data_IF_020939834231
#
_entry.id   IF_020939834231
#
_cell.length_a   1.000
_cell.length_b   1.000
_cell.length_c   1.000
_cell.angle_alpha   90.00
_cell.angle_beta   90.00
_cell.angle_gamma   90.00
#
_symmetry.space_group_name_H-M   'P 1'
#
loop_
_entity.id
_entity.type
_entity.pdbx_description
1 polymer ?
#
# COMPACT_ATOMS: atom_id res chain seq x y z
N UNK A 1 9.31 4.73 43.69
CA UNK A 1 8.89 4.20 42.22
C UNK A 1 10.50 4.53 41.67
N UNK A 2 11.30 3.14 41.37
CA UNK A 2 12.45 3.91 40.81
C UNK A 2 12.36 3.95 39.38
N UNK A 3 13.17 5.11 39.22
CA UNK A 3 13.39 6.06 37.66
C UNK A 3 13.90 5.20 36.72
N UNK A 4 14.86 4.44 36.94
CA UNK A 4 15.33 3.50 35.99
C UNK A 4 14.34 2.58 35.40
N UNK A 5 13.04 2.31 35.86
CA UNK A 5 12.21 1.20 35.48
C UNK A 5 10.99 2.26 34.35
N UNK A 6 11.13 3.26 34.12
CA UNK A 6 10.46 4.30 33.49
C UNK A 6 10.41 4.70 32.37
N UNK A 7 12.54 4.59 32.03
CA UNK A 7 12.93 4.64 30.67
C UNK A 7 12.70 3.62 30.06
N UNK A 8 12.73 2.60 30.06
CA UNK A 8 12.99 1.86 29.12
C UNK A 8 11.05 1.24 28.84
N UNK A 9 10.64 1.38 29.68
CA UNK A 9 8.99 1.01 29.33
C UNK A 9 8.52 1.92 28.17
N UNK A 10 8.88 3.30 28.07
CA UNK A 10 8.45 4.06 27.13
C UNK A 10 9.23 4.55 25.92
N UNK A 11 10.33 3.56 25.84
CA UNK A 11 11.11 3.29 24.60
C UNK A 11 10.12 2.14 23.87
N UNK A 12 10.07 1.17 25.05
CA UNK A 12 9.15 -0.04 24.04
C UNK A 12 7.85 0.51 23.72
N UNK A 13 6.73 1.59 24.29
CA UNK A 13 5.68 2.34 23.84
C UNK A 13 5.90 2.39 22.78
N UNK A 14 6.96 3.41 22.56
CA UNK A 14 7.33 4.22 21.50
C UNK A 14 8.10 3.79 20.01
N UNK A 15 8.49 2.30 20.48
CA UNK A 15 8.69 1.33 19.35
C UNK A 15 7.42 0.88 18.66
N UNK A 16 6.88 -0.35 19.46
CA UNK A 16 5.55 -0.46 19.43
C UNK A 16 4.59 0.21 18.94
N UNK A 17 4.46 1.41 19.28
CA UNK A 17 3.61 2.78 17.89
C UNK A 17 3.91 2.83 16.82
N UNK A 18 5.19 2.74 16.55
CA UNK A 18 5.85 3.08 15.05
C UNK A 18 5.72 1.85 14.88
N UNK A 19 5.43 0.72 15.33
CA UNK A 19 5.01 -0.94 14.26
C UNK A 19 3.55 -0.72 13.83
N UNK A 20 2.66 -0.11 14.72
CA UNK A 20 1.25 -0.01 14.63
C UNK A 20 1.12 1.12 13.26
N UNK A 21 1.95 2.04 13.44
CA UNK A 21 1.98 2.95 12.40
C UNK A 21 2.05 2.49 11.24
N UNK A 22 3.09 1.73 10.69
CA UNK A 22 3.39 1.34 9.82
C UNK A 22 2.72 0.03 9.05
N UNK A 23 2.04 -0.63 10.24
CA UNK A 23 1.28 -1.85 9.41
C UNK A 23 -0.18 -1.18 9.23
N UNK A 24 -0.70 0.12 9.97
CA UNK A 24 -1.84 0.61 9.88
C UNK A 24 -2.07 1.43 8.50
N UNK A 25 -0.52 1.96 7.88
CA UNK A 25 -0.30 2.77 6.78
C UNK A 25 -0.38 1.36 5.47
N UNK A 26 0.14 -0.14 5.96
CA UNK A 26 0.10 -0.97 4.89
C UNK A 26 -1.01 -1.15 4.55
N UNK A 27 -2.43 -1.98 5.16
CA UNK A 27 -3.42 -1.84 5.48
C UNK A 27 -4.07 -0.72 5.00
N UNK A 28 -3.84 0.74 4.98
CA UNK A 28 -4.26 1.91 4.14
C UNK A 28 -4.50 1.48 2.93
N UNK A 29 -2.86 1.34 2.51
CA UNK A 29 -2.90 0.89 0.95
C UNK A 29 -3.76 0.04 0.10
N UNK A 30 -3.93 -1.02 0.46
CA UNK A 30 -4.41 -2.24 0.39
C UNK A 30 -6.32 -2.11 0.55
N UNK A 31 -6.46 -1.57 1.83
CA UNK A 31 -7.92 -0.80 1.56
C UNK A 31 -8.34 0.51 1.96
N UNK A 32 -8.47 1.36 1.09
CA UNK A 32 -8.20 2.46 1.19
C UNK A 32 -9.44 3.19 2.27
N UNK A 33 -9.12 3.97 3.09
CA UNK A 33 -10.04 4.76 3.93
C UNK A 33 -9.62 6.26 4.16
N UNK A 34 -10.26 7.59 3.88
CA UNK A 34 -9.60 8.86 3.80
C UNK A 34 -9.52 9.57 5.19
N UNK A 35 -10.85 9.11 5.90
CA UNK A 35 -11.06 9.45 7.16
C UNK A 35 -9.87 9.26 8.57
N UNK A 36 -9.19 8.02 8.17
CA UNK A 36 -8.29 8.10 9.08
C UNK A 36 -7.17 8.19 8.90
N UNK A 37 -6.38 8.80 7.80
CA UNK A 37 -5.29 9.25 7.49
C UNK A 37 -5.30 10.61 8.50
N UNK A 38 -6.03 11.31 8.76
CA UNK A 38 -5.57 12.43 9.76
C UNK A 38 -5.14 12.13 11.45
N UNK A 39 -5.29 11.19 11.84
CA UNK A 39 -5.20 10.55 13.50
C UNK A 39 -4.33 9.71 12.91
N UNK A 40 -4.14 9.30 11.84
CA UNK A 40 -2.12 8.54 12.35
C UNK A 40 -1.00 9.16 12.31
N UNK A 41 -0.50 8.94 13.73
CA UNK A 41 0.81 9.20 14.28
C UNK A 41 1.50 7.95 14.94
N UNK A 42 2.72 7.71 14.62
CA UNK A 42 3.71 7.48 15.44
C UNK A 42 3.73 7.27 16.73
N UNK A 43 3.40 8.44 17.29
CA UNK A 43 2.95 8.46 18.70
C UNK A 43 1.15 8.33 19.53
N UNK A 44 0.47 7.97 18.44
CA UNK A 44 -1.27 8.13 18.51
C UNK A 44 -1.78 7.53 19.64
N UNK A 45 -1.42 6.63 20.39
CA UNK A 45 -1.62 6.33 21.67
C UNK A 45 -0.61 5.98 22.95
N UNK A 46 0.37 6.94 22.50
CA UNK A 46 1.50 7.24 23.77
C UNK A 46 0.76 7.85 24.98
N UNK A 47 -0.08 8.61 24.59
CA UNK A 47 -0.98 9.68 25.22
C UNK A 47 -2.36 9.34 24.76
N UNK A 48 -3.56 8.83 26.14
CA UNK A 48 -4.42 9.29 25.49
C UNK A 48 -5.39 9.55 24.39
N UNK A 49 -5.83 9.21 23.40
CA UNK A 49 -6.51 9.54 22.40
C UNK A 49 -7.33 8.93 21.65
N UNK A 50 -8.82 9.68 22.62
CA UNK A 50 -9.78 8.90 22.08
C UNK A 50 -10.95 8.89 20.99
N UNK A 51 -10.47 9.90 20.01
CA UNK A 51 -10.48 10.31 18.29
C UNK A 51 -9.72 9.54 17.15
N UNK A 52 -8.23 8.95 18.01
CA UNK A 52 -7.78 8.42 17.08
C UNK A 52 -8.42 6.87 17.43
N UNK A 53 -9.00 6.71 18.46
CA UNK A 53 -8.88 4.99 19.03
C UNK A 53 -10.42 4.75 17.89
N UNK A 54 -11.57 6.10 18.05
CA UNK A 54 -12.78 5.71 17.39
C UNK A 54 -12.82 5.56 15.97
N UNK A 55 -11.52 6.36 15.03
CA UNK A 55 -11.29 6.30 14.03
C UNK A 55 -10.13 4.84 13.72
N UNK A 56 -9.38 4.70 14.22
CA UNK A 56 -8.62 3.31 14.24
C UNK A 56 -9.21 1.62 14.00
N UNK A 57 -10.34 2.16 15.34
CA UNK A 57 -10.97 0.95 15.80
C UNK A 57 -12.23 0.41 14.60
N UNK A 58 -13.13 1.50 14.12
CA UNK A 58 -14.31 1.50 12.97
C UNK A 58 -13.23 1.14 12.02
N UNK A 59 -12.16 1.59 11.09
CA UNK A 59 -11.59 0.98 9.63
C UNK A 59 -11.17 -0.20 10.53
N UNK A 60 -9.97 -0.96 11.02
CA UNK A 60 -9.71 -2.28 11.69
C UNK A 60 -11.32 -2.94 11.53
N UNK A 61 -12.41 -2.98 11.94
CA UNK A 61 -13.39 -3.78 12.18
C UNK A 61 -14.38 -3.74 10.53
N UNK A 62 -14.30 -2.58 9.93
CA UNK A 62 -14.60 -2.40 8.54
C UNK A 62 -13.84 -3.36 7.44
N UNK A 63 -12.41 -2.95 7.84
CA UNK A 63 -11.25 -3.76 6.70
C UNK A 63 -11.86 -5.25 7.35
N UNK A 64 -11.78 -5.84 8.67
CA UNK A 64 -12.02 -7.24 9.46
C UNK A 64 -13.58 -7.76 8.13
N UNK A 65 -14.36 -6.98 8.81
CA UNK A 65 -15.91 -7.60 8.19
C UNK A 65 -16.86 -6.53 8.33
N UNK A 66 -17.41 -5.60 7.37
CA UNK A 66 -18.55 -4.70 6.81
C UNK A 66 -19.04 -5.07 7.13
N UNK A 67 -19.80 -6.07 6.82
CA UNK A 67 -21.49 -6.98 7.23
C UNK A 67 -21.83 -7.05 8.93
N UNK A 68 -20.95 -7.11 9.46
CA UNK A 68 -20.60 -7.60 10.95
C UNK A 68 -20.22 -6.06 11.44
N UNK A 69 -19.67 -5.21 11.14
CA UNK A 69 -19.72 -3.84 11.50
C UNK A 69 -20.65 -2.90 11.34
N UNK A 70 -21.53 -3.16 10.23
CA UNK A 70 -23.07 -2.49 9.58
C UNK A 70 -23.77 -3.02 10.87
N UNK A 71 -23.94 -4.24 11.42
CA UNK A 71 -25.12 -4.64 12.40
C UNK A 71 -24.83 -4.09 13.63
N UNK A 72 -23.62 -4.08 14.29
CA UNK A 72 -23.30 -3.69 15.23
C UNK A 72 -22.68 -2.51 15.72
N UNK A 73 -22.62 -1.53 14.75
CA UNK A 73 -22.08 -0.05 15.23
C UNK A 73 -23.66 1.24 14.29
N UNK A 74 -23.76 2.00 14.84
CA UNK A 74 -23.90 3.26 14.68
C UNK A 74 -22.87 4.08 14.04
N UNK A 75 -22.64 4.44 12.41
CA UNK A 75 -21.48 5.64 11.97
C UNK A 75 -21.98 6.37 10.86
N UNK A 76 -21.40 7.68 10.73
CA UNK A 76 -20.62 8.23 11.75
C UNK A 76 -20.69 8.24 13.12
N UNK A 77 -20.33 8.52 14.18
CA UNK A 77 -20.08 8.93 15.80
C UNK A 77 -20.63 10.53 15.44
N UNK A 78 -21.46 11.06 16.35
CA UNK A 78 -22.55 12.20 16.16
C UNK A 78 -22.52 13.06 17.20
N UNK A 79 -22.04 12.21 18.72
CA UNK A 79 -22.76 12.69 19.91
C UNK A 79 -21.88 11.82 20.95
N UNK A 80 -22.13 12.83 22.32
CA UNK A 80 -21.21 11.62 23.29
C UNK A 80 -22.24 10.18 23.98
N UNK A 81 -23.25 10.43 23.32
CA UNK A 81 -23.91 9.11 23.68
C UNK A 81 -23.61 8.14 22.86
N UNK A 82 -23.77 8.59 21.17
CA UNK A 82 -22.80 7.29 20.58
C UNK A 82 -21.69 7.03 20.95
N UNK A 83 -20.39 8.03 20.86
CA UNK A 83 -19.23 7.60 21.87
C UNK A 83 -19.55 6.20 23.16
N UNK A 84 -20.17 6.75 23.71
CA UNK A 84 -20.43 5.45 24.47
C UNK A 84 -21.26 4.39 24.08
N UNK A 85 -21.89 4.47 23.23
CA UNK A 85 -22.47 3.09 23.10
C UNK A 85 -21.19 2.34 22.35
N UNK A 86 -20.43 3.00 21.10
CA UNK A 86 -19.81 2.75 20.31
C UNK A 86 -18.42 2.10 21.22
N UNK A 87 -18.08 2.68 22.29
CA UNK A 87 -17.52 1.96 23.52
C UNK A 87 -17.78 0.13 23.73
N UNK A 88 -18.94 0.61 24.48
CA UNK A 88 -19.50 -0.49 24.65
C UNK A 88 -19.85 -1.88 23.66
N UNK A 89 -19.80 -1.27 22.60
CA UNK A 89 -20.18 -2.20 21.56
C UNK A 89 -18.69 -2.89 20.97
N UNK A 90 -17.66 -1.82 20.93
CA UNK A 90 -16.64 -2.24 21.05
C UNK A 90 -15.75 -3.24 21.94
N UNK A 91 -16.12 -3.11 22.68
CA UNK A 91 -15.63 -4.57 23.80
C UNK A 91 -16.38 -5.50 24.09
N UNK A 92 -17.84 -5.99 23.50
CA UNK A 92 -18.63 -6.96 23.24
C UNK A 92 -17.95 -7.14 22.08
N UNK A 93 -18.01 -6.73 20.59
CA UNK A 93 -17.49 -7.38 19.38
C UNK A 93 -16.51 -7.78 19.56
N UNK A 94 -15.18 -6.83 20.45
CA UNK A 94 -14.22 -8.09 20.55
C UNK A 94 -14.10 -8.90 21.91
N UNK A 95 -14.65 -9.78 22.59
CA UNK A 95 -14.98 -10.51 23.33
C UNK A 95 -15.67 -11.60 22.32
N UNK A 96 -16.41 -10.94 21.61
CA UNK A 96 -17.08 -12.26 20.36
C UNK A 96 -15.84 -12.72 19.24
N UNK A 97 -14.79 -11.68 18.85
CA UNK A 97 -14.04 -12.05 18.14
C UNK A 97 -13.11 -13.16 19.04
N UNK A 98 -12.64 -12.65 20.14
CA UNK A 98 -11.80 -13.55 21.20
C UNK A 98 -12.41 -15.26 21.26
N UNK A 99 -13.33 -14.90 21.59
CA UNK A 99 -13.98 -16.60 21.67
C UNK A 99 -14.58 -17.07 20.08
N UNK A 100 -14.52 -16.57 19.13
CA UNK A 100 -14.91 -17.24 18.11
C UNK A 100 -13.69 -17.95 17.41
N UNK A 101 -12.22 -17.28 17.22
CA UNK A 101 -11.28 -17.27 16.99
C UNK A 101 -10.07 -17.80 17.61
N UNK A 102 -10.58 -18.47 19.13
CA UNK A 102 -9.57 -18.87 19.86
C UNK A 102 -8.76 -17.76 20.54
N UNK A 103 -8.74 -16.56 20.49
CA UNK A 103 -7.39 -15.80 20.55
C UNK A 103 -6.79 -15.81 21.77
N UNK A 104 -7.25 -16.14 23.00
CA UNK A 104 -7.08 -16.00 24.39
C UNK A 104 -6.07 -15.05 24.58
N UNK A 105 -7.00 -13.82 24.07
CA UNK A 105 -6.50 -12.25 24.58
C UNK A 105 -7.40 -12.06 25.74
N UNK A 106 -6.49 -11.30 27.05
CA UNK A 106 -7.00 -10.99 28.29
C UNK A 106 -7.60 -9.52 28.60
N UNK A 107 -8.15 -9.60 29.15
CA UNK A 107 -8.43 -8.10 29.97
C UNK A 107 -8.93 -7.43 28.97
N UNK A 108 -9.63 -7.64 27.66
CA UNK A 108 -10.94 -7.08 26.81
C UNK A 108 -11.79 -6.35 28.47
N UNK A 109 -11.40 -5.35 28.58
CA UNK A 109 -12.74 -4.45 29.50
C UNK A 109 -12.77 -2.71 28.95
N UNK A 110 -14.13 -2.19 29.51
CA UNK A 110 -13.94 -1.50 29.39
C UNK A 110 -12.85 -0.26 28.94
N UNK A 111 -12.02 -0.09 30.13
CA UNK A 111 -10.87 0.77 30.57
C UNK A 111 -10.28 1.16 28.95
N UNK A 112 -10.00 -0.37 28.00
CA UNK A 112 -9.65 -0.04 26.82
C UNK A 112 -9.95 1.21 25.46
N UNK A 113 -11.32 0.76 25.70
CA UNK A 113 -11.35 2.06 25.26
C UNK A 113 -11.94 3.08 25.58
N UNK A 114 -12.15 3.39 27.32
CA UNK A 114 -12.10 4.68 27.66
C UNK A 114 -10.93 5.30 27.74
N UNK A 115 -10.29 4.55 27.73
CA UNK A 115 -8.56 5.07 28.41
C UNK A 115 -7.57 4.50 27.07
N UNK A 116 -7.42 4.65 25.84
CA UNK A 116 -6.87 3.91 24.44
C UNK A 116 -5.39 4.41 24.85
N UNK A 117 -4.46 3.72 25.72
CA UNK A 117 -3.36 4.55 25.81
C UNK A 117 -1.98 3.52 26.74
N UNK A 118 -0.94 3.70 26.22
CA UNK A 118 0.50 2.69 27.12
C UNK A 118 0.05 1.10 26.90
N UNK A 119 1.21 0.76 26.75
CA UNK A 119 2.18 -0.66 26.62
C UNK A 119 0.93 -1.19 26.29
N UNK A 120 -0.13 -1.51 27.47
CA UNK A 120 -1.35 -2.69 27.28
C UNK A 120 -2.00 -2.44 26.51
N UNK A 121 -2.17 -1.53 25.96
CA UNK A 121 -3.32 -0.69 25.17
C UNK A 121 -2.48 -1.14 23.70
N UNK A 122 -1.33 -0.85 23.62
CA UNK A 122 -0.95 -0.48 22.64
C UNK A 122 0.02 -2.32 21.72
N UNK A 123 -0.43 -3.04 22.74
CA UNK A 123 0.11 -4.50 22.65
C UNK A 123 -0.82 -4.96 21.83
N UNK A 124 -2.34 -5.08 22.56
CA UNK A 124 -3.66 -5.48 22.68
C UNK A 124 -3.85 -4.68 20.85
N UNK A 125 -3.89 -3.34 20.44
CA UNK A 125 -3.86 -3.00 19.19
C UNK A 125 -2.89 -3.74 18.43
N UNK A 126 -1.76 -3.76 18.87
CA UNK A 126 -0.58 -4.43 17.79
C UNK A 126 -1.49 -5.96 17.61
N UNK A 127 -1.65 -6.81 18.19
CA UNK A 127 -2.11 -8.18 18.85
C UNK A 127 -3.64 -8.36 17.74
N UNK A 128 -4.41 -7.30 17.61
CA UNK A 128 -5.61 -7.49 16.86
C UNK A 128 -4.87 -6.96 15.61
N UNK A 129 -4.63 -6.03 15.02
CA UNK A 129 -3.99 -5.45 13.83
C UNK A 129 -3.36 -7.06 13.04
N UNK A 130 -2.36 -7.72 13.80
CA UNK A 130 -1.74 -8.59 13.59
C UNK A 130 -2.66 -9.95 13.02
N UNK A 131 -3.99 -10.10 13.99
CA UNK A 131 -5.23 -11.04 13.94
C UNK A 131 -5.57 -10.57 12.63
N UNK A 132 -5.96 -9.85 12.12
CA UNK A 132 -6.72 -9.30 11.03
C UNK A 132 -5.67 -9.44 9.50
N UNK A 133 -4.43 -8.95 10.07
CA UNK A 133 -3.96 -9.17 8.54
C UNK A 133 -3.51 -10.59 8.28
N UNK A 134 -3.30 -11.44 9.59
CA UNK A 134 -3.07 -13.02 9.39
C UNK A 134 -4.77 -13.77 8.43
N UNK A 135 -5.97 -13.55 9.21
CA UNK A 135 -7.17 -13.68 8.55
C UNK A 135 -7.40 -13.19 7.31
N UNK A 136 -7.02 -11.72 7.10
CA UNK A 136 -6.99 -11.81 5.55
C UNK A 136 -5.93 -12.49 4.32
N UNK A 137 -4.58 -12.73 4.99
CA UNK A 137 -3.75 -13.46 4.37
C UNK A 137 -4.48 -14.52 3.92
N UNK A 138 -5.15 -15.50 4.81
CA UNK A 138 -5.67 -16.58 5.08
C UNK A 138 -6.96 -16.74 3.78
N UNK A 139 -7.74 -15.74 3.65
CA UNK A 139 -8.60 -15.36 3.21
C UNK A 139 -8.44 -15.02 1.54
N UNK A 140 -7.31 -14.56 1.48
CA UNK A 140 -6.46 -13.99 -0.11
C UNK A 140 -6.11 -15.75 -0.56
N UNK A 141 -5.25 -16.43 0.30
CA UNK A 141 -4.74 -17.83 0.15
C UNK A 141 -5.94 -19.04 -0.85
N UNK A 142 -7.30 -18.76 0.36
CA UNK A 142 -8.34 -19.84 -0.14
C UNK A 142 -8.66 -19.28 -1.53
N UNK A 143 -8.71 -17.93 -1.27
CA UNK A 143 -9.67 -17.80 -2.83
C UNK A 143 -8.41 -17.86 -4.04
N UNK A 144 -7.23 -17.97 -3.80
CA UNK A 144 -6.21 -18.26 -5.23
C UNK A 144 -6.33 -19.68 -5.15
N UNK A 145 -6.22 -20.43 -4.07
CA UNK A 145 -6.40 -22.25 -4.16
C UNK A 145 -7.43 -22.16 -5.02
N UNK A 146 -9.09 -21.65 -4.85
CA UNK A 146 -10.50 -21.95 -5.27
C UNK A 146 -10.11 -21.74 -6.73
N UNK A 147 -9.30 -20.35 -7.17
CA UNK A 147 -8.92 -20.19 -8.58
C UNK A 147 -8.49 -21.03 -9.23
N UNK A 148 -7.32 -21.73 -8.70
CA UNK A 148 -6.29 -22.28 -8.94
C UNK A 148 -6.60 -23.93 -9.43
N UNK A 149 -7.50 -24.47 -8.57
CA UNK A 149 -8.14 -25.80 -8.66
C UNK A 149 -8.96 -25.60 -10.06
N UNK A 150 -10.20 -24.45 -10.10
CA UNK A 150 -10.76 -24.21 -11.63
C UNK A 150 -10.19 -24.04 -12.76
N UNK A 151 -8.68 -23.62 -12.52
CA UNK A 151 -7.81 -23.63 -13.63
C UNK A 151 -7.51 -24.64 -14.20
N UNK A 152 -6.85 -25.43 -13.01
CA UNK A 152 -5.96 -26.92 -13.38
C UNK A 152 -7.67 -27.66 -14.20
N UNK A 153 -8.60 -27.67 -13.75
CA UNK A 153 -9.55 -28.27 -14.19
C UNK A 153 -10.04 -28.01 -15.76
N UNK A 154 -9.31 -26.90 -16.11
CA UNK A 154 -9.59 -26.88 -17.29
C UNK A 154 -8.19 -26.72 -18.62
N UNK A 155 -6.87 -27.42 -18.20
CA UNK A 155 -6.05 -26.99 -18.68
C UNK A 155 -5.32 -28.83 -19.11
N UNK A 156 -4.94 -28.46 -20.37
CA UNK A 156 -4.55 -30.42 -20.95
C UNK A 156 -2.99 -30.21 -20.25
N UNK A 157 -2.16 -31.52 -20.31
CA UNK A 157 -0.98 -31.38 -19.99
C UNK A 157 0.48 -30.59 -20.61
N UNK A 158 -0.51 -30.35 -21.93
CA UNK A 158 -0.06 -29.45 -23.07
C UNK A 158 0.58 -28.00 -22.22
N UNK A 159 -0.59 -27.60 -21.40
CA UNK A 159 -0.78 -26.21 -20.98
C UNK A 159 0.46 -26.23 -20.08
N UNK A 160 0.19 -27.18 -19.22
CA UNK A 160 1.24 -27.24 -18.15
C UNK A 160 2.54 -26.97 -18.32
N UNK A 161 3.05 -27.97 -19.02
CA UNK A 161 4.17 -28.25 -19.78
C UNK A 161 4.49 -26.64 -20.22
N UNK A 162 3.82 -26.15 -21.07
CA UNK A 162 3.48 -24.51 -21.37
C UNK A 162 4.19 -23.51 -20.72
N UNK A 163 3.64 -23.86 -19.51
CA UNK A 163 3.57 -22.66 -18.13
C UNK A 163 4.61 -22.90 -17.38
N UNK A 164 4.78 -24.07 -17.23
CA UNK A 164 6.41 -24.35 -16.14
C UNK A 164 7.48 -23.57 -17.25
N UNK A 165 7.80 -24.16 -18.87
CA UNK A 165 8.29 -23.64 -19.55
C UNK A 165 8.48 -21.82 -19.63
N UNK A 166 7.21 -21.48 -19.13
CA UNK A 166 7.25 -20.21 -19.71
C UNK A 166 7.37 -19.74 -17.82
N UNK A 167 7.26 -20.12 -16.80
CA UNK A 167 7.54 -19.43 -15.41
C UNK A 167 9.30 -19.90 -15.61
N UNK A 168 10.23 -21.01 -15.94
CA UNK A 168 11.28 -21.22 -15.71
C UNK A 168 12.13 -19.53 -16.99
N UNK A 169 12.02 -19.63 -17.91
CA UNK A 169 11.86 -18.47 -18.85
C UNK A 169 11.82 -16.99 -17.79
N UNK A 170 10.76 -17.06 -17.82
CA UNK A 170 10.40 -15.57 -16.13
C UNK A 170 12.10 -15.63 -15.02
N UNK A 171 11.33 -16.71 -14.70
CA UNK A 171 13.03 -16.66 -13.07
C UNK A 171 14.31 -16.17 -13.69
N UNK A 172 14.02 -16.63 -14.75
CA UNK A 172 15.89 -16.69 -15.45
C UNK A 172 15.96 -15.23 -16.11
N UNK A 173 14.50 -14.50 -16.86
CA UNK A 173 14.89 -13.18 -17.33
C UNK A 173 14.76 -12.35 -15.80
N UNK A 174 14.04 -12.35 -14.67
CA UNK A 174 13.81 -12.05 -13.94
C UNK A 174 15.41 -11.60 -13.06
N UNK A 175 15.63 -12.85 -12.91
CA UNK A 175 17.45 -12.77 -11.86
C UNK A 175 18.71 -12.43 -13.01
N UNK A 176 18.53 -11.95 -14.34
CA UNK A 176 19.09 -11.02 -15.13
C UNK A 176 18.70 -9.84 -14.73
N UNK A 177 17.84 -9.75 -15.15
CA UNK A 177 17.51 -8.41 -14.82
C UNK A 177 17.82 -7.73 -13.47
N UNK A 178 17.48 -8.70 -12.26
CA UNK A 178 17.90 -8.12 -10.99
C UNK A 178 19.31 -7.66 -11.17
N UNK A 179 20.25 -8.33 -11.74
CA UNK A 179 21.95 -8.35 -11.41
C UNK A 179 22.19 -7.34 -12.34
N UNK A 180 21.39 -7.05 -13.18
CA UNK A 180 21.73 -5.64 -14.06
C UNK A 180 21.13 -4.22 -13.25
N UNK A 181 20.15 -4.34 -12.77
CA UNK A 181 19.11 -3.59 -11.80
C UNK A 181 20.72 -3.09 -10.83
N UNK A 182 21.03 -4.17 -9.71
CA UNK A 182 21.75 -3.87 -8.71
C UNK A 182 23.11 -3.49 -8.98
N UNK A 183 24.04 -3.27 -10.27
CA UNK A 183 24.91 -2.30 -10.77
C UNK A 183 24.57 -1.02 -10.96
N UNK A 184 23.18 -1.50 -11.58
CA UNK A 184 22.91 0.21 -11.83
C UNK A 184 22.77 0.84 -10.20
N UNK A 185 22.13 0.71 -9.50
CA UNK A 185 21.68 0.82 -7.96
C UNK A 185 22.90 1.79 -7.44
N UNK A 186 23.75 0.56 -7.33
CA UNK A 186 25.45 0.69 -6.46
C UNK A 186 25.87 1.65 -7.70
N UNK A 187 25.92 2.36 -8.67
CA UNK A 187 25.85 3.21 -9.83
C UNK A 187 25.32 4.22 -9.24
N UNK A 188 23.84 4.12 -9.14
CA UNK A 188 23.03 5.78 -8.81
C UNK A 188 23.53 5.96 -7.49
N UNK A 189 23.27 5.23 -6.22
CA UNK A 189 23.85 5.22 -4.82
C UNK A 189 25.34 6.78 -4.91
N UNK A 190 26.17 5.72 -5.66
CA UNK A 190 27.50 6.97 -5.85
C UNK A 190 27.23 7.90 -6.36
N UNK A 191 26.37 8.13 -7.22
CA UNK A 191 26.32 9.72 -8.05
C UNK A 191 25.54 10.39 -7.28
N UNK A 192 24.46 9.84 -6.65
CA UNK A 192 23.57 10.40 -5.41
C UNK A 192 24.68 11.22 -4.03
N UNK A 193 25.50 10.25 -4.21
CA UNK A 193 26.33 10.73 -2.59
C UNK A 193 27.22 12.30 -3.00
N UNK A 194 27.64 12.01 -4.86
CA UNK A 194 27.99 12.58 -5.11
C UNK A 194 27.70 14.25 -5.26
N UNK A 195 25.81 14.17 -6.20
CA UNK A 195 25.94 15.48 -6.26
C UNK A 195 24.83 16.00 -4.45
N UNK A 196 24.59 14.96 -3.39
CA UNK A 196 24.10 15.78 -2.74
C UNK A 196 25.76 16.50 -1.74
N UNK A 197 27.03 15.66 -1.82
CA UNK A 197 28.48 16.33 -1.53
C UNK A 197 28.02 17.51 -2.58
N UNK A 198 27.95 17.83 -3.52
CA UNK A 198 28.04 19.27 -4.83
C UNK A 198 27.10 20.57 -4.21
N UNK A 199 25.93 19.61 -3.92
CA UNK A 199 24.84 20.37 -3.36
C UNK A 199 25.37 21.04 -2.15
N UNK A 200 25.81 20.02 -1.10
CA UNK A 200 26.15 20.99 0.32
C UNK A 200 27.55 22.39 0.56
N UNK A 201 28.25 21.35 -0.71
CA UNK A 201 29.22 22.74 -0.58
C UNK A 201 28.86 24.09 -1.64
N UNK A 202 27.88 23.43 -2.65
CA UNK A 202 26.91 25.04 -3.39
C UNK A 202 26.59 26.06 -2.14
N UNK A 203 25.30 24.95 -1.09
CA UNK A 203 24.57 25.53 0.07
C UNK A 203 25.44 26.77 1.02
N UNK A 204 26.67 25.68 1.11
CA UNK A 204 27.49 26.24 2.17
C UNK A 204 28.46 27.60 1.72
N UNK A 205 28.43 28.04 0.24
CA UNK A 205 29.06 28.75 -0.28
C UNK A 205 27.79 29.95 -0.93
N UNK A 206 26.69 29.97 -1.03
CA UNK A 206 25.75 30.81 -1.06
C UNK A 206 24.92 31.21 0.27
N UNK A 207 24.67 30.53 1.15
CA UNK A 207 24.36 30.77 2.31
C UNK A 207 22.48 30.53 2.29
N UNK A 208 22.13 29.34 1.49
CA UNK A 208 20.61 29.06 1.34
C UNK A 208 20.51 27.78 1.10
N UNK A 209 18.99 27.92 2.19
CA UNK A 209 18.52 26.35 2.19
C UNK A 209 18.69 25.12 0.91
N UNK A 210 19.33 23.89 1.54
CA UNK A 210 18.95 22.98 0.18
C UNK A 210 17.74 22.79 -0.51
N UNK A 211 16.77 23.10 0.76
CA UNK A 211 15.18 22.74 -0.15
C UNK A 211 14.86 23.77 -0.98
N UNK A 212 15.89 25.20 -1.06
CA UNK A 212 14.78 26.10 -1.81
C UNK A 212 15.72 26.28 -3.13
N UNK A 213 16.81 25.15 -3.58
CA UNK A 213 17.49 24.42 -5.12
C UNK A 213 16.71 23.50 -5.23
N UNK A 214 16.23 22.66 -4.74
CA UNK A 214 15.36 21.57 -5.34
C UNK A 214 13.89 21.70 -5.76
N UNK A 215 13.57 22.89 -5.54
CA UNK A 215 12.39 23.69 -6.41
C UNK A 215 12.66 24.01 -7.27
N UNK A 216 12.61 23.47 -8.36
CA UNK A 216 13.05 23.75 -9.80
C UNK A 216 11.44 23.09 -10.52
N UNK A 217 11.14 24.80 -10.87
CA UNK A 217 9.66 24.30 -11.55
C UNK A 217 9.65 23.75 -12.79
N UNK A 218 11.30 23.27 -12.95
CA UNK A 218 11.40 22.81 -14.14
C UNK A 218 10.48 21.80 -14.84
N UNK A 219 9.60 21.03 -15.45
CA UNK A 219 8.88 20.01 -15.85
C UNK A 219 9.44 19.84 -17.04
N UNK A 220 10.23 18.35 -17.64
CA UNK A 220 11.18 18.05 -18.52
C UNK A 220 10.37 17.34 -19.38
N UNK A 221 10.52 17.85 -20.76
CA UNK A 221 9.71 16.77 -21.24
C UNK A 221 10.10 15.44 -21.92
N UNK A 222 9.64 14.86 -21.73
CA UNK A 222 9.98 13.44 -22.96
C UNK A 222 9.59 13.21 -24.01
N UNK A 223 11.14 13.15 -24.89
CA UNK A 223 11.59 14.03 -26.39
C UNK A 223 10.96 11.91 -26.45
N UNK A 224 10.61 12.41 -27.56
CA UNK A 224 9.59 11.34 -28.61
C UNK A 224 8.02 11.07 -28.51
N UNK A 225 7.95 11.37 -27.07
CA UNK A 225 6.07 11.22 -26.68
C UNK A 225 5.30 11.92 -27.81
N UNK A 226 4.35 10.85 -27.81
CA UNK A 226 3.09 11.36 -28.29
C UNK A 226 1.74 10.60 -27.67
N UNK A 227 0.85 11.02 -27.90
CA UNK A 227 -0.57 10.56 -27.81
C UNK A 227 -1.44 10.74 -29.04
N UNK A 228 -1.76 9.77 -29.84
CA UNK A 228 -2.75 9.21 -31.04
C UNK A 228 -3.61 8.34 -30.75
N UNK A 229 -4.54 9.89 -31.49
CA UNK A 229 -5.94 8.75 -31.69
C UNK A 229 -6.29 7.82 -32.40
N UNK A 230 -7.21 6.85 -32.35
CA UNK A 230 -7.72 6.01 -33.52
C UNK A 230 -9.40 6.28 -33.77
N UNK A 231 -10.09 5.86 -34.61
CA UNK A 231 -11.46 5.81 -34.96
C UNK A 231 -11.56 4.17 -35.96
N UNK A 232 -12.28 3.27 -35.04
CA UNK A 232 -12.34 1.71 -35.91
C UNK A 232 -10.89 1.35 -36.30
N UNK A 233 -10.17 1.53 -35.39
CA UNK A 233 -8.32 1.40 -36.09
C UNK A 233 -8.06 1.93 -36.99
N UNK A 234 -8.74 3.20 -37.65
CA UNK A 234 -7.98 3.93 -38.70
C UNK A 234 -7.55 5.14 -37.12
N UNK A 235 -6.01 5.44 -37.73
CA UNK A 235 -5.25 6.72 -36.94
C UNK A 235 -5.78 7.93 -37.43
N UNK A 236 -6.58 8.91 -36.43
CA UNK A 236 -6.63 10.15 -36.35
C UNK A 236 -5.85 11.22 -36.57
N UNK A 237 -4.45 11.05 -35.87
CA UNK A 237 -3.62 11.96 -36.03
C UNK A 237 -3.04 11.93 -34.51
N UNK A 238 -1.93 12.61 -34.36
CA UNK A 238 -1.46 12.69 -32.95
C UNK A 238 -1.86 13.96 -32.51
N UNK A 239 -2.87 13.88 -31.27
CA UNK A 239 -3.12 14.50 -30.61
C UNK A 239 -1.95 15.66 -29.38
N UNK A 240 -0.96 14.86 -28.90
CA UNK A 240 -0.12 15.68 -28.41
C UNK A 240 1.36 15.04 -28.80
N UNK A 241 1.96 15.76 -28.65
CA UNK A 241 3.91 15.77 -28.36
C UNK A 241 3.78 16.33 -27.15
N UNK A 242 5.31 16.02 -27.23
CA UNK A 242 6.23 16.98 -26.17
C UNK A 242 5.72 16.39 -25.02
N UNK A 243 5.07 15.64 -24.31
CA UNK A 243 4.41 15.17 -23.17
C UNK A 243 5.67 15.22 -21.86
N UNK A 244 4.87 15.88 -20.63
CA UNK A 244 6.29 15.78 -19.82
C UNK A 244 6.24 14.57 -19.05
N UNK A 245 8.04 14.24 -18.80
CA UNK A 245 7.86 12.99 -18.02
C UNK A 245 7.54 12.65 -16.70
N UNK A 246 6.64 11.51 -16.54
CA UNK A 246 5.72 11.02 -15.52
C UNK A 246 5.11 10.13 -15.63
N UNK A 247 4.17 9.79 -14.51
CA UNK A 247 3.55 8.41 -14.51
C UNK A 247 1.64 9.03 -15.29
N UNK A 248 1.17 8.87 -16.44
CA UNK A 248 -0.13 8.99 -17.03
C UNK A 248 -0.81 7.79 -16.70
N UNK A 249 -2.19 8.27 -16.69
CA UNK A 249 -3.35 7.23 -16.23
C UNK A 249 -4.23 8.01 -17.37
N UNK A 250 -4.87 6.38 -17.71
CA UNK A 250 -6.28 6.68 -18.71
C UNK A 250 -7.07 6.94 -17.74
N UNK A 251 -7.78 8.40 -18.46
CA UNK A 251 -8.83 9.15 -17.80
C UNK A 251 -9.86 9.05 -18.20
N UNK A 252 -11.23 8.72 -18.08
CA UNK A 252 -12.65 9.15 -18.55
C UNK A 252 -13.33 10.11 -18.00
N UNK A 253 -13.79 11.03 -18.50
CA UNK A 253 -14.62 12.36 -17.91
C UNK A 253 -16.54 11.88 -18.74
N UNK A 254 -17.59 12.18 -18.33
CA UNK A 254 -18.60 11.92 -18.36
C UNK A 254 -19.40 12.60 -18.24
N UNK A 255 -20.23 13.11 -19.26
CA UNK A 255 -21.22 14.27 -19.11
C UNK A 255 -22.64 13.63 -19.61
N UNK A 256 -23.82 14.49 -18.62
CA UNK A 256 -25.10 13.91 -18.32
C UNK A 256 -25.27 12.73 -18.74
N UNK A 257 -26.47 12.04 -19.40
CA UNK A 257 -26.84 10.76 -19.87
C UNK A 257 -25.60 9.74 -20.80
N UNK A 258 -24.46 10.11 -21.00
CA UNK A 258 -23.39 9.75 -21.76
C UNK A 258 -23.01 8.11 -20.76
N UNK A 259 -23.25 7.49 -21.58
CA UNK A 259 -22.44 6.09 -21.21
C UNK A 259 -21.66 5.36 -22.06
N UNK A 260 -20.05 5.02 -21.26
CA UNK A 260 -19.14 4.33 -22.05
C UNK A 260 -18.66 3.29 -21.46
N UNK A 261 -18.56 2.30 -22.47
CA UNK A 261 -17.77 1.03 -22.11
C UNK A 261 -16.62 0.79 -22.22
N UNK A 262 -15.40 0.38 -21.41
CA UNK A 262 -13.91 0.73 -21.82
C UNK A 262 -13.20 -1.19 -22.11
N UNK A 263 -12.94 -1.37 -22.74
CA UNK A 263 -11.98 -2.86 -23.46
C UNK A 263 -10.33 -2.47 -22.98
N UNK A 264 -9.90 -3.23 -22.05
CA UNK A 264 -8.81 -3.17 -21.57
C UNK A 264 -8.06 -4.40 -22.09
N UNK A 265 -8.72 -5.27 -22.89
CA UNK A 265 -7.93 -6.98 -23.91
C UNK A 265 -8.89 -7.75 -22.92
N UNK A 266 -8.08 -8.73 -23.47
CA UNK A 266 -7.17 -9.25 -24.59
C UNK A 266 -7.90 -9.23 -26.10
N UNK A 267 -9.33 -9.06 -25.54
CA UNK A 267 -10.30 -9.36 -27.37
C UNK A 267 -9.94 -7.68 -27.66
N UNK A 268 -9.21 -7.65 -28.61
CA UNK A 268 -9.99 -6.11 -29.21
C UNK A 268 -10.28 -6.37 -31.26
N UNK A 269 -10.90 -5.53 -31.39
CA UNK A 269 -11.99 -5.69 -32.65
C UNK A 269 -10.43 -5.13 -33.97
N UNK A 270 -9.28 -4.75 -33.43
CA UNK A 270 -8.60 -3.84 -34.52
C UNK A 270 -7.07 -4.11 -34.15
N UNK A 271 -6.86 -5.74 -34.25
CA UNK A 271 -5.46 -6.21 -32.95
C UNK A 271 -3.86 -5.46 -34.35
N UNK A 272 -4.36 -5.39 -35.55
CA UNK A 272 -3.46 -4.68 -36.51
C UNK A 272 -2.82 -3.37 -36.03
N UNK A 273 -3.83 -2.69 -35.27
CA UNK A 273 -2.99 -1.47 -34.91
C UNK A 273 -1.79 -1.72 -33.70
N UNK A 274 -2.05 -3.08 -33.01
CA UNK A 274 -1.19 -2.63 -31.57
C UNK A 274 0.27 -3.77 -32.42
N UNK A 275 0.42 -4.54 -33.20
CA UNK A 275 1.29 -4.69 -34.28
C UNK A 275 2.29 -3.66 -34.52
N UNK A 276 1.38 -2.85 -35.52
CA UNK A 276 1.91 -1.97 -36.76
C UNK A 276 2.56 -0.54 -35.47
N UNK A 277 2.43 -0.57 -34.47
CA UNK A 277 2.52 0.40 -33.63
C UNK A 277 3.23 -0.13 -32.11
N UNK A 278 3.45 -1.22 -31.82
CA UNK A 278 4.50 -2.08 -31.32
C UNK A 278 3.79 -1.54 -29.75
N UNK A 279 2.22 -1.70 -29.61
CA UNK A 279 1.60 -1.13 -28.45
C UNK A 279 1.08 -2.46 -27.54
N UNK A 280 0.79 -2.42 -26.34
CA UNK A 280 0.64 -3.64 -25.53
C UNK A 280 -1.29 -3.02 -25.26
N UNK A 281 -1.98 -4.33 -25.06
CA UNK A 281 -3.04 -4.15 -23.92
C UNK A 281 -2.74 -3.39 -22.70
N UNK A 282 -3.79 -2.63 -22.13
CA UNK A 282 -3.71 -2.41 -20.92
C UNK A 282 -3.90 -3.60 -19.87
N UNK A 283 -4.23 -4.88 -19.99
CA UNK A 283 -4.56 -6.07 -19.22
C UNK A 283 -3.06 -7.03 -19.13
N UNK A 284 -2.09 -6.22 -20.21
CA UNK A 284 -0.92 -6.64 -19.89
C UNK A 284 -0.22 -5.96 -18.83
N UNK A 285 -0.42 -4.61 -18.55
CA UNK A 285 -0.11 -3.60 -18.12
C UNK A 285 0.02 -4.10 -16.24
N UNK A 286 -1.45 -4.89 -16.04
CA UNK A 286 -1.12 -4.92 -14.59
C UNK A 286 -0.40 -5.84 -14.19
N UNK A 287 -0.40 -7.15 -15.29
CA UNK A 287 1.15 -8.24 -14.71
C UNK A 287 1.74 -7.58 -14.78
N UNK A 288 2.69 -6.88 -15.22
CA UNK A 288 3.83 -5.58 -15.15
C UNK A 288 3.82 -4.99 -13.57
N UNK A 289 2.74 -4.41 -13.63
CA UNK A 289 2.71 -3.81 -12.22
C UNK A 289 2.79 -4.33 -11.43
N UNK A 290 2.04 -5.60 -10.97
CA UNK A 290 2.19 -6.75 -9.96
C UNK A 290 4.03 -6.92 -9.74
N UNK A 291 4.71 -7.67 -10.79
CA UNK A 291 5.41 -7.85 -11.29
C UNK A 291 6.42 -6.53 -10.46
N UNK A 292 6.21 -5.04 -11.29
CA UNK A 292 7.21 -3.68 -10.44
C UNK A 292 6.97 -3.89 -9.22
N UNK A 293 5.70 -3.79 -8.62
CA UNK A 293 5.30 -3.86 -7.12
C UNK A 293 6.54 -5.02 -6.35
N UNK A 294 6.11 -6.18 -7.03
CA UNK A 294 6.97 -7.01 -5.69
C UNK A 294 8.47 -7.67 -6.02
N UNK A 295 8.85 -6.54 -7.09
CA UNK A 295 10.41 -6.06 -7.20
C UNK A 295 10.67 -4.92 -6.53
N UNK A 296 9.74 -3.56 -6.44
CA UNK A 296 10.12 -2.94 -5.27
C UNK A 296 10.27 -3.02 -3.98
N UNK A 297 9.23 -4.45 -3.56
CA UNK A 297 9.00 -4.53 -2.45
C UNK A 297 10.39 -5.45 -1.96
N UNK A 298 10.79 -6.87 -3.20
CA UNK A 298 12.24 -7.23 -2.59
C UNK A 298 13.06 -6.73 -2.61
N UNK A 299 13.37 -5.53 -3.20
CA UNK A 299 14.48 -4.59 -3.60
C UNK A 299 14.20 -3.78 -2.17
N UNK A 300 12.99 -2.83 -1.81
CA UNK A 300 12.90 -2.53 -0.55
C UNK A 300 13.67 -3.63 0.68
N UNK A 301 13.23 -4.61 0.94
CA UNK A 301 13.33 -5.79 2.01
C UNK A 301 15.14 -6.28 1.61
N UNK A 302 15.84 -5.80 0.40
CA UNK A 302 16.88 -6.68 0.48
C UNK A 302 18.19 -5.39 0.59
N UNK A 303 17.90 -4.41 -0.15
CA UNK A 303 18.93 -2.90 0.49
C UNK A 303 18.27 -2.72 1.99
N UNK A 304 17.52 -3.11 2.93
CA UNK A 304 17.42 -2.88 4.04
C UNK A 304 17.73 -3.97 5.01
N UNK A 305 18.42 -5.52 4.22
CA UNK A 305 18.44 -6.24 4.68
C UNK A 305 19.96 -5.93 5.51
N UNK A 306 19.52 -6.20 7.01
CA UNK A 306 20.42 -5.82 7.92
C UNK A 306 20.15 -4.24 8.53
N UNK A 307 19.55 -3.40 8.25
CA UNK A 307 19.30 -1.93 8.12
C UNK A 307 17.98 -1.98 8.31
N UNK A 308 16.36 -2.35 8.53
CA UNK A 308 15.26 -2.74 8.78
C UNK A 308 15.40 -2.55 10.72
N UNK A 309 16.20 -0.98 10.98
CA UNK A 309 15.35 -0.45 11.93
C UNK A 309 14.31 0.07 11.36
N UNK A 310 13.79 -0.10 12.57
CA UNK A 310 12.10 1.01 11.67
C UNK A 310 12.23 2.64 12.05
N UNK A 311 13.27 2.91 12.49
CA UNK A 311 13.78 4.32 12.88
C UNK A 311 13.87 5.39 11.92
N UNK A 312 14.39 4.79 10.44
CA UNK A 312 14.38 5.38 9.05
C UNK A 312 13.59 5.93 8.49
N UNK A 313 12.16 6.13 8.90
CA UNK A 313 11.10 7.10 8.29
C UNK A 313 10.60 8.12 8.66
N UNK A 314 11.77 9.20 9.13
CA UNK A 314 11.74 10.81 9.63
C UNK A 314 12.40 11.18 8.28
N UNK A 315 11.11 11.36 7.55
CA UNK A 315 11.16 12.61 6.86
C UNK A 315 10.09 13.83 7.06
#
# INVERSE_FOLDING_TARGET
MDRSMIAPYRAEEKELSVIIHQKLLGLIALYPCSEVRKYLSDEMFIKPNQGAFYKIMSYLFRVFDIGEFKKRFHWPIRDKKAEEVFRSSTIEYLKFINEKYHLNWTGIKLYLAIMPSGLKFIRFLLGFINFIIQDLSKRNEKHLCLNFELMERKMTEADIVTITKKDVLLKKYISTQLKDMNDVNVTLAKKSDNICKQLNMLATKTELDVQMLETSDNLSVLRGSKIEFFKNGQSQGVAFTDIYAGSYYPSISIHRNATVSINFGPNFKNLNVLANYRAKGMFERVEELISEQVFSDLLYLTENEGRLRLDNFNV
#
